data_IF_216612739085
#
_entry.id   IF_216612739085
#
_cell.length_a   1.000
_cell.length_b   1.000
_cell.length_c   1.000
_cell.angle_alpha   90.00
_cell.angle_beta   90.00
_cell.angle_gamma   90.00
#
_symmetry.space_group_name_H-M   'P 1'
#
loop_
_entity.id
_entity.type
_entity.pdbx_description
1 polymer ?
#
# COMPACT_ATOMS: atom_id res chain seq x y z
N UNK A 1 3.57 -18.86 -14.53
CA UNK A 1 2.45 -18.64 -13.69
C UNK A 1 1.98 -20.32 -12.97
N UNK A 2 2.56 -20.20 -11.31
CA UNK A 2 1.74 -21.06 -10.90
C UNK A 2 0.80 -21.64 -11.01
N UNK A 3 0.46 -22.81 -10.26
CA UNK A 3 -1.20 -23.27 -9.74
C UNK A 3 -1.78 -22.27 -9.28
N UNK A 4 -1.07 -21.87 -7.83
CA UNK A 4 -1.61 -20.60 -7.15
C UNK A 4 -2.18 -19.65 -7.32
N UNK A 5 -1.14 -18.51 -8.09
CA UNK A 5 -1.18 -17.68 -9.26
C UNK A 5 -2.07 -17.37 -9.92
N UNK A 6 -2.38 -18.56 -10.85
CA UNK A 6 -3.66 -18.78 -11.72
C UNK A 6 -5.04 -18.86 -10.71
N UNK A 7 -4.94 -19.67 -9.77
CA UNK A 7 -6.34 -20.04 -9.16
C UNK A 7 -6.09 -18.38 -8.10
N UNK A 8 -5.61 -17.75 -8.04
CA UNK A 8 -5.71 -16.35 -6.98
C UNK A 8 -6.23 -15.68 -8.23
N UNK A 9 -5.79 -15.72 -9.55
CA UNK A 9 -6.38 -14.65 -10.87
C UNK A 9 -8.02 -14.74 -10.90
N UNK A 10 -8.22 -16.06 -10.78
CA UNK A 10 -10.01 -16.29 -11.18
C UNK A 10 -10.36 -16.78 -9.79
N UNK A 11 -10.16 -16.47 -8.49
CA UNK A 11 -10.76 -16.90 -7.62
C UNK A 11 -11.23 -15.79 -6.25
N UNK A 12 -10.18 -15.23 -6.49
CA UNK A 12 -9.60 -14.31 -5.75
C UNK A 12 -10.26 -13.29 -5.63
N UNK A 13 -10.45 -12.48 -6.73
CA UNK A 13 -11.78 -11.32 -6.83
C UNK A 13 -12.71 -11.66 -6.80
N UNK A 14 -13.50 -13.09 -7.31
CA UNK A 14 -14.75 -13.28 -7.16
C UNK A 14 -15.45 -13.70 -5.56
N UNK A 15 -14.37 -13.87 -4.76
CA UNK A 15 -14.73 -14.28 -3.24
C UNK A 15 -14.60 -15.92 -3.65
N UNK A 16 -14.15 -16.41 -4.27
CA UNK A 16 -14.28 -18.01 -4.45
C UNK A 16 -13.18 -18.63 -3.02
N UNK A 17 -13.24 -19.41 -2.41
CA UNK A 17 -11.95 -20.24 -1.42
C UNK A 17 -11.14 -20.37 -2.30
N UNK A 18 -9.50 -20.14 -2.27
CA UNK A 18 -8.89 -20.70 -2.75
C UNK A 18 -8.95 -22.04 -2.19
N UNK A 19 -8.52 -22.57 -0.74
CA UNK A 19 -8.21 -23.46 0.36
C UNK A 19 -9.54 -23.87 0.68
N UNK A 20 -9.49 -25.60 0.51
CA UNK A 20 -10.56 -26.06 1.38
C UNK A 20 -10.49 -26.14 2.79
N UNK A 21 -9.65 -25.84 3.14
CA UNK A 21 -9.35 -25.86 4.64
C UNK A 21 -7.98 -24.86 4.96
N UNK A 22 -7.61 -24.17 6.54
CA UNK A 22 -6.98 -24.13 7.52
C UNK A 22 -5.53 -24.84 7.00
N UNK A 23 -4.20 -24.47 6.20
CA UNK A 23 -3.75 -25.48 5.64
C UNK A 23 -2.46 -25.13 5.97
N UNK A 24 -1.34 -25.56 6.76
CA UNK A 24 0.33 -24.92 7.06
C UNK A 24 0.60 -24.68 5.81
N UNK A 25 0.77 -23.43 5.48
CA UNK A 25 1.37 -22.69 4.61
C UNK A 25 2.82 -23.68 4.16
N UNK A 26 3.15 -23.65 3.05
CA UNK A 26 3.98 -24.18 1.98
C UNK A 26 5.55 -23.62 2.81
N UNK A 27 5.17 -22.25 3.24
CA UNK A 27 6.48 -21.54 3.18
C UNK A 27 6.81 -21.24 4.72
N UNK A 28 5.45 -20.54 5.07
CA UNK A 28 5.76 -20.00 6.57
C UNK A 28 5.98 -21.59 7.53
N UNK A 29 5.29 -22.93 7.01
CA UNK A 29 4.87 -23.70 7.85
C UNK A 29 4.30 -23.67 9.18
N UNK A 30 3.52 -23.15 9.03
CA UNK A 30 2.45 -22.33 10.40
C UNK A 30 1.02 -22.97 9.77
N UNK A 31 -0.08 -23.10 10.39
CA UNK A 31 -1.43 -23.00 9.75
C UNK A 31 -1.90 -21.39 9.81
N UNK A 32 -0.93 -21.00 9.12
CA UNK A 32 -1.27 -19.14 8.75
C UNK A 32 -2.04 -19.04 7.51
N UNK A 33 -2.73 -20.05 6.49
CA UNK A 33 -3.54 -20.23 5.17
C UNK A 33 -5.08 -19.78 5.63
N UNK A 34 -5.89 -18.50 5.47
CA UNK A 34 -6.74 -18.00 4.94
C UNK A 34 -7.53 -19.36 4.17
N UNK A 35 -8.68 -19.10 4.02
CA UNK A 35 -9.90 -19.78 3.08
C UNK A 35 -9.66 -18.83 1.69
N UNK A 36 -9.41 -17.88 1.45
CA UNK A 36 -9.13 -16.96 0.50
C UNK A 36 -7.22 -16.73 -0.13
N UNK A 37 -6.26 -17.18 1.03
CA UNK A 37 -5.53 -17.78 0.53
C UNK A 37 -4.13 -16.13 0.49
N UNK A 38 -4.90 -14.98 1.45
CA UNK A 38 -4.63 -13.97 1.62
C UNK A 38 -2.84 -13.93 2.48
N UNK A 39 -2.51 -14.98 3.43
CA UNK A 39 -1.16 -15.33 3.40
C UNK A 39 -0.19 -16.04 2.29
N UNK A 40 -0.54 -16.77 0.89
CA UNK A 40 -0.18 -16.72 0.11
C UNK A 40 0.23 -15.83 -0.90
N UNK A 41 -0.38 -14.88 -0.88
CA UNK A 41 -0.50 -13.53 -1.35
C UNK A 41 0.44 -12.92 -1.30
N UNK A 42 0.35 -12.29 0.35
CA UNK A 42 0.89 -11.50 1.18
C UNK A 42 1.55 -11.86 1.96
N UNK A 43 1.83 -12.56 2.15
CA UNK A 43 2.75 -13.15 3.42
C UNK A 43 3.99 -12.35 3.11
N UNK A 44 4.69 -11.87 3.79
CA UNK A 44 6.14 -11.04 4.35
C UNK A 44 7.65 -11.72 3.73
N UNK A 45 7.47 -13.02 3.69
CA UNK A 45 7.96 -14.16 3.28
C UNK A 45 8.40 -14.10 1.91
N UNK A 46 7.15 -14.10 1.33
CA UNK A 46 7.04 -13.12 -0.31
C UNK A 46 7.93 -11.92 -0.92
N UNK A 47 8.85 -11.91 -1.24
CA UNK A 47 9.40 -10.95 -2.01
C UNK A 47 8.39 -9.92 -2.85
N UNK A 48 7.40 -10.52 -3.45
CA UNK A 48 6.35 -10.18 -4.01
C UNK A 48 6.08 -8.83 -3.40
N UNK A 49 5.61 -8.52 -2.59
CA UNK A 49 4.73 -7.09 -1.86
C UNK A 49 6.13 -6.08 -2.08
N UNK A 50 7.13 -5.85 -1.93
CA UNK A 50 8.26 -4.40 -1.96
C UNK A 50 8.03 -4.48 -3.67
N UNK A 51 7.95 -5.05 -4.62
CA UNK A 51 8.13 -5.38 -6.31
C UNK A 51 6.91 -4.46 -6.40
N UNK A 52 5.64 -4.73 -6.03
CA UNK A 52 3.99 -4.60 -6.52
C UNK A 52 3.93 -3.16 -6.35
N UNK A 53 4.36 -2.43 -4.86
CA UNK A 53 4.28 -1.76 -4.45
C UNK A 53 5.20 -0.38 -5.20
N UNK A 54 6.94 -1.04 -5.19
CA UNK A 54 7.60 -0.07 -6.50
C UNK A 54 6.99 -0.18 -7.72
N UNK A 55 6.43 -1.17 -8.10
CA UNK A 55 5.53 -0.57 -9.51
C UNK A 55 5.04 0.46 -9.51
N UNK A 56 4.09 -0.01 -8.77
CA UNK A 56 2.97 1.09 -8.93
C UNK A 56 3.43 2.42 -8.35
N UNK A 57 4.20 3.07 -7.65
CA UNK A 57 5.71 4.10 -7.23
C UNK A 57 5.83 4.23 -8.40
N UNK A 58 6.22 3.69 -9.52
CA UNK A 58 6.90 3.94 -10.84
C UNK A 58 6.04 4.36 -11.85
N UNK A 59 4.80 3.57 -12.32
CA UNK A 59 3.76 3.84 -12.91
C UNK A 59 3.48 5.32 -12.27
N UNK A 60 3.52 6.03 -11.51
CA UNK A 60 2.78 7.22 -10.38
C UNK A 60 4.08 8.16 -10.86
N UNK A 61 5.56 8.14 -10.77
CA UNK A 61 6.36 8.91 -11.52
C UNK A 61 6.43 8.99 -12.88
N UNK A 62 6.40 7.90 -13.58
CA UNK A 62 5.71 8.02 -14.66
C UNK A 62 4.64 8.97 -15.03
N UNK A 63 3.59 8.80 -14.76
CA UNK A 63 2.36 9.93 -14.81
C UNK A 63 2.37 11.42 -14.34
N UNK A 64 3.33 11.57 -13.33
CA UNK A 64 3.32 12.64 -12.78
C UNK A 64 5.17 13.75 -13.85
N UNK A 65 5.45 12.42 -14.33
CA UNK A 65 6.18 13.19 -15.77
C UNK A 65 6.03 13.94 -17.09
N UNK A 66 4.70 12.55 -17.24
CA UNK A 66 4.15 12.96 -18.47
C UNK A 66 3.15 14.46 -18.39
N UNK A 67 2.56 14.53 -16.90
CA UNK A 67 2.01 16.13 -16.41
C UNK A 67 2.89 17.29 -16.69
N UNK A 68 4.49 16.97 -16.72
CA UNK A 68 5.04 18.22 -16.62
C UNK A 68 5.01 18.67 -14.88
N UNK A 69 5.06 17.37 -14.30
CA UNK A 69 4.91 17.48 -12.92
C UNK A 69 6.52 17.13 -12.21
N UNK A 70 7.21 18.17 -11.12
CA UNK A 70 8.50 17.53 -11.05
C UNK A 70 8.04 17.07 -9.88
N UNK A 71 8.90 15.85 -9.60
CA UNK A 71 8.81 14.74 -8.26
C UNK A 71 10.41 14.00 -8.40
N UNK A 72 10.38 13.49 -7.03
CA UNK A 72 11.88 12.74 -6.81
C UNK A 72 11.33 11.38 -5.82
N UNK A 73 11.39 10.30 -6.80
CA UNK A 73 10.76 9.27 -5.87
C UNK A 73 12.17 8.76 -5.10
N UNK A 74 11.63 7.91 -3.91
CA UNK A 74 12.89 7.67 -2.51
C UNK A 74 13.07 8.72 -2.05
N UNK A 75 12.81 9.83 -2.02
CA UNK A 75 13.29 11.12 -1.46
C UNK A 75 13.54 11.10 0.10
N UNK A 76 14.76 11.24 0.49
CA UNK A 76 15.10 11.04 2.09
C UNK A 76 14.20 12.01 2.60
N UNK A 77 13.50 11.96 3.38
CA UNK A 77 12.51 13.46 4.64
C UNK A 77 13.43 13.02 5.78
N UNK A 78 13.28 14.04 6.51
CA UNK A 78 14.35 13.72 7.83
C UNK A 78 13.68 13.20 8.96
N UNK A 79 11.89 13.17 8.83
CA UNK A 79 11.04 13.14 9.47
C UNK A 79 10.11 12.05 9.45
N UNK A 80 10.32 11.28 8.54
CA UNK A 80 9.17 10.14 8.10
C UNK A 80 9.87 9.05 9.13
N UNK A 81 10.70 8.51 9.98
CA UNK A 81 11.04 7.87 10.61
C UNK A 81 10.81 7.98 12.30
N UNK A 82 9.51 7.49 12.89
CA UNK A 82 9.33 7.09 14.05
C UNK A 82 10.55 6.94 15.23
N UNK A 83 10.66 8.14 15.88
CA UNK A 83 11.71 7.99 16.40
C UNK A 83 11.40 6.68 17.62
N UNK A 84 10.65 6.12 18.03
CA UNK A 84 10.15 4.83 18.60
C UNK A 84 10.75 3.58 18.00
N UNK A 85 10.74 3.86 16.65
CA UNK A 85 11.39 2.45 16.00
C UNK A 85 12.46 2.10 15.57
N UNK A 86 13.45 3.36 16.52
CA UNK A 86 15.04 2.76 16.56
C UNK A 86 15.82 3.09 15.02
N UNK A 87 15.14 3.46 14.18
CA UNK A 87 16.00 3.12 13.25
C UNK A 87 16.38 4.06 12.55
N UNK A 88 18.35 3.89 12.17
CA UNK A 88 19.30 4.84 12.07
C UNK A 88 18.87 5.28 10.64
N UNK A 89 18.46 5.07 9.67
CA UNK A 89 18.47 5.69 8.09
C UNK A 89 16.91 5.88 8.03
N UNK A 90 16.84 7.54 7.66
CA UNK A 90 15.56 7.81 7.37
C UNK A 90 14.62 7.49 6.49
N UNK A 91 13.54 7.19 6.91
CA UNK A 91 12.44 6.62 6.32
C UNK A 91 12.27 7.54 4.80
N UNK A 92 12.54 7.04 3.64
CA UNK A 92 12.22 8.10 2.42
C UNK A 92 10.78 7.83 2.02
N UNK A 93 10.14 9.08 1.39
CA UNK A 93 9.19 9.14 1.20
C UNK A 93 8.68 8.36 -0.20
N UNK A 94 7.70 8.14 -0.80
CA UNK A 94 7.71 7.10 -1.94
C UNK A 94 7.91 7.84 -3.24
N UNK A 95 7.52 8.97 -3.25
CA UNK A 95 7.79 10.02 -4.27
C UNK A 95 7.30 11.28 -3.42
N UNK A 96 8.37 12.75 -3.70
CA UNK A 96 8.52 14.11 -2.89
C UNK A 96 7.83 14.74 -4.62
N UNK A 97 6.77 15.34 -4.33
CA UNK A 97 6.55 16.12 -5.43
C UNK A 97 6.61 17.96 -5.12
N UNK A 98 7.21 18.60 -6.07
CA UNK A 98 7.75 19.80 -6.00
C UNK A 98 6.46 21.25 -6.42
N UNK A 99 6.79 22.06 -5.23
CA UNK A 99 5.53 22.86 -5.51
C UNK A 99 4.19 22.50 -5.66
N UNK A 100 3.67 21.29 -5.07
CA UNK A 100 2.55 20.88 -4.39
C UNK A 100 1.50 22.12 -4.16
N UNK A 101 0.53 21.99 -3.44
CA UNK A 101 -0.84 22.87 -2.76
C UNK A 101 -0.01 24.08 -2.09
N UNK A 102 -0.06 25.33 -2.01
CA UNK A 102 0.29 26.15 -1.29
C UNK A 102 1.85 26.82 -1.41
N UNK A 103 2.08 26.46 -2.34
CA UNK A 103 3.88 26.11 -3.00
C UNK A 103 4.78 25.24 -1.61
N UNK A 104 3.98 24.06 -1.13
CA UNK A 104 4.55 22.93 0.04
C UNK A 104 4.75 22.06 -1.46
N UNK A 105 6.61 21.41 -0.99
CA UNK A 105 6.26 19.82 -1.02
C UNK A 105 5.69 18.45 -0.61
N UNK A 106 4.92 18.10 -1.49
CA UNK A 106 4.13 17.18 -1.43
C UNK A 106 4.98 15.66 -1.07
N UNK A 107 5.17 15.05 0.81
CA UNK A 107 5.00 13.65 0.63
C UNK A 107 4.19 12.80 0.02
N UNK A 108 4.57 11.89 -1.26
CA UNK A 108 3.60 10.60 -1.55
C UNK A 108 3.99 9.67 -0.67
N UNK A 109 3.10 8.87 0.23
CA UNK A 109 3.42 7.63 0.62
C UNK A 109 2.47 6.41 0.67
N UNK A 110 2.71 6.00 -0.32
CA UNK A 110 1.77 4.85 -1.05
C UNK A 110 1.46 3.59 -0.38
N UNK A 111 0.05 3.15 -0.16
CA UNK A 111 0.31 1.51 0.12
C UNK A 111 -0.98 0.78 -0.51
N UNK A 112 -0.56 -0.33 -0.89
CA UNK A 112 -1.05 -1.46 -1.30
C UNK A 112 -1.96 -2.45 -0.33
N UNK A 113 -2.93 -2.23 -0.19
CA UNK A 113 -3.64 -3.39 1.07
C UNK A 113 -4.45 -4.92 -0.05
N UNK A 114 -4.60 -5.64 1.11
CA UNK A 114 -5.47 -6.49 0.70
C UNK A 114 -6.85 -5.98 1.24
N UNK A 115 -8.28 -6.36 0.54
CA UNK A 115 -9.43 -6.05 1.21
C UNK A 115 -10.06 -7.42 2.06
N UNK A 116 -9.40 -8.44 1.92
CA UNK A 116 -9.53 -9.58 2.44
C UNK A 116 -8.29 -9.70 4.15
N UNK A 117 -7.48 -8.92 4.21
CA UNK A 117 -6.85 -9.19 5.02
C UNK A 117 -7.38 -9.21 6.45
N UNK A 118 -7.33 -10.13 7.30
CA UNK A 118 -7.99 -10.21 8.49
C UNK A 118 -9.52 -10.54 8.46
N UNK A 119 -9.97 -10.97 7.10
CA UNK A 119 -11.26 -11.30 6.33
C UNK A 119 -11.72 -12.86 7.34
N UNK A 120 -12.01 -13.44 8.58
CA UNK A 120 -12.40 -14.61 8.94
C UNK A 120 -13.90 -14.44 9.45
N UNK A 121 -14.93 -13.82 9.29
CA UNK A 121 -16.24 -13.80 9.15
C UNK A 121 -17.43 -12.85 9.11
N UNK A 122 -16.75 -11.50 9.11
CA UNK A 122 -17.50 -10.61 8.54
C UNK A 122 -17.37 -9.77 7.60
N UNK A 123 -19.00 -9.21 6.99
CA UNK A 123 -19.20 -9.33 5.57
C UNK A 123 -17.77 -8.15 5.06
N UNK A 124 -17.85 -8.38 3.69
CA UNK A 124 -16.73 -7.77 3.13
C UNK A 124 -17.72 -6.31 2.76
N UNK A 125 -17.00 -5.25 3.19
CA UNK A 125 -17.52 -3.95 2.74
C UNK A 125 -16.35 -3.23 2.31
N UNK A 126 -16.56 -3.11 0.35
CA UNK A 126 -16.03 -2.00 -0.51
C UNK A 126 -15.70 -1.41 0.09
N UNK A 127 -14.00 -1.08 -0.01
CA UNK A 127 -13.37 0.37 0.67
C UNK A 127 -12.98 0.41 1.60
N UNK A 128 -13.77 -0.13 2.38
CA UNK A 128 -13.21 -0.25 4.40
C UNK A 128 -11.57 -0.82 4.17
N UNK A 129 -11.17 -1.44 3.22
CA UNK A 129 -9.34 -1.90 3.91
C UNK A 129 -9.06 -0.41 3.73
N UNK A 130 -9.34 0.30 2.04
CA UNK A 130 -8.33 1.72 1.77
C UNK A 130 -8.64 2.91 2.94
N UNK A 131 -9.66 3.04 3.01
CA UNK A 131 -10.26 4.03 4.27
C UNK A 131 -9.43 3.54 5.72
N UNK A 132 -9.55 2.28 6.09
CA UNK A 132 -8.53 2.02 7.39
C UNK A 132 -7.03 2.51 7.17
N UNK A 133 -6.52 2.27 5.62
CA UNK A 133 -5.13 2.20 5.58
C UNK A 133 -4.61 3.88 5.45
N UNK A 134 -5.28 4.92 4.69
CA UNK A 134 -5.53 5.85 4.46
C UNK A 134 -5.48 6.39 5.98
N UNK A 135 -6.48 6.25 6.37
CA UNK A 135 -6.72 7.00 8.13
C UNK A 135 -5.03 6.46 9.12
N UNK A 136 -5.02 5.61 8.65
CA UNK A 136 -3.28 4.64 9.83
C UNK A 136 -1.99 5.77 9.29
N UNK A 137 -1.88 5.89 7.79
CA UNK A 137 -0.75 7.02 7.36
C UNK A 137 -1.18 8.16 7.74
N UNK A 138 -2.11 8.69 7.57
CA UNK A 138 -2.36 9.80 7.59
C UNK A 138 -1.93 10.35 9.36
N UNK A 139 -2.79 9.35 10.41
CA UNK A 139 -2.28 9.28 12.03
C UNK A 139 -0.76 9.36 12.31
N UNK A 140 -0.33 8.23 11.39
CA UNK A 140 1.73 7.98 11.26
C UNK A 140 2.38 9.35 10.99
N UNK A 141 2.14 9.52 9.83
CA UNK A 141 2.65 10.93 9.28
C UNK A 141 2.48 12.25 8.52
N UNK A 142 0.97 12.21 9.02
CA UNK A 142 0.62 13.70 8.21
C UNK A 142 1.11 14.57 9.50
N UNK A 143 1.18 14.64 10.64
CA UNK A 143 1.38 15.86 11.76
C UNK A 143 2.84 16.43 11.04
N UNK A 144 4.05 15.46 11.15
CA UNK A 144 5.39 15.22 11.11
C UNK A 144 5.50 15.68 9.37
N UNK A 145 4.89 15.93 8.91
CA UNK A 145 5.00 16.66 7.46
C UNK A 145 4.68 17.97 7.51
N UNK A 146 3.17 18.25 8.37
CA UNK A 146 3.12 19.75 8.61
C UNK A 146 4.30 20.72 9.35
N UNK A 147 4.70 19.78 10.61
CA UNK A 147 5.70 20.66 11.30
C UNK A 147 6.65 20.89 10.50
N UNK A 148 7.37 20.22 9.18
CA UNK A 148 8.41 20.54 8.49
C UNK A 148 7.91 21.07 7.23
N UNK A 149 6.56 21.73 7.53
CA UNK A 149 5.88 22.62 6.01
C UNK A 149 6.11 21.64 4.56
N UNK A 150 5.65 20.35 4.86
CA UNK A 150 5.10 19.36 3.22
C UNK A 150 3.80 19.13 3.45
N UNK A 151 3.36 19.13 2.36
CA UNK A 151 2.06 18.42 2.47
C UNK A 151 2.08 16.56 2.43
N UNK A 152 0.99 16.43 3.13
CA UNK A 152 1.34 14.42 3.36
C UNK A 152 0.15 14.04 2.30
N UNK A 153 0.21 13.18 1.13
CA UNK A 153 -0.79 13.12 0.67
C UNK A 153 -0.53 11.05 0.87
N UNK A 154 -1.75 10.36 1.62
CA UNK A 154 -1.31 8.97 1.48
C UNK A 154 -2.27 8.22 0.40
N UNK A 155 -1.88 7.72 -0.58
CA UNK A 155 -2.44 7.56 -1.66
C UNK A 155 -2.57 5.75 -1.24
N UNK A 156 -4.08 5.48 -1.00
CA UNK A 156 -4.21 3.73 -0.02
C UNK A 156 -5.00 3.27 -2.01
N UNK A 157 -4.28 2.13 -1.66
CA UNK A 157 -5.15 1.73 -2.99
C UNK A 157 -5.44 -0.24 -2.32
N UNK A 158 -6.68 -1.08 -3.06
CA UNK A 158 -6.80 -2.42 -2.35
C UNK A 158 -6.58 -2.70 -3.82
N UNK A 159 -5.97 -4.63 -3.91
CA UNK A 159 -6.03 -5.31 -5.00
C UNK A 159 -6.78 -5.75 -5.84
N UNK A 160 -8.11 -5.45 -5.23
CA UNK A 160 -9.76 -5.15 -6.10
C UNK A 160 -9.74 -4.16 -7.02
N UNK A 161 -8.90 -3.47 -6.67
CA UNK A 161 -9.06 -1.73 -7.56
C UNK A 161 -9.72 -0.54 -6.95
N UNK A 162 -10.18 -0.82 -5.58
CA UNK A 162 -10.60 0.72 -4.51
C UNK A 162 -9.96 1.47 -4.53
N UNK A 163 -9.95 2.57 -4.73
CA UNK A 163 -8.98 3.83 -4.52
C UNK A 163 -9.44 4.79 -2.93
N UNK A 164 -8.67 5.01 -2.03
CA UNK A 164 -8.88 5.88 -0.94
C UNK A 164 -9.30 7.35 -1.68
N UNK A 165 -10.16 8.02 -1.25
CA UNK A 165 -10.66 9.73 -1.29
C UNK A 165 -9.10 10.25 -1.63
N UNK A 166 -7.92 10.36 -0.59
CA UNK A 166 -7.33 10.72 -1.18
C UNK A 166 -6.21 10.57 -2.37
N UNK A 167 -6.37 9.31 -2.91
CA UNK A 167 -5.90 8.46 -4.37
C UNK A 167 -6.61 9.26 -5.31
N UNK A 168 -7.93 9.75 -5.16
CA UNK A 168 -8.58 9.52 -5.97
C UNK A 168 -8.19 11.35 -6.01
N UNK A 169 -8.56 11.99 -5.20
CA UNK A 169 -7.98 13.27 -5.31
C UNK A 169 -6.54 13.92 -5.85
N UNK A 170 -5.51 12.99 -5.55
CA UNK A 170 -4.11 13.19 -6.25
C UNK A 170 -4.13 12.60 -7.53
N UNK A 171 -4.97 12.04 -8.23
CA UNK A 171 -5.39 11.34 -9.74
C UNK A 171 -5.70 12.01 -10.87
N UNK A 172 -6.49 13.10 -10.03
CA UNK A 172 -7.56 13.71 -10.87
C UNK A 172 -7.16 15.22 -11.70
#
# INVERSE_FOLDING_TARGET
MSVVEYQSILKYPLLIPMFPNYKTCPVCRIACLDKYGEHALHGREFSGFKYRHDFVRDALMDILRRAGISAKKEAPVNFFTDPAEGRSTLHPADVLVFCWEGGKHACVDLTGVSPLAGFQENEFVEGQAVLKAESKKVEKHAKACEDNQHAFVPPAFDTFGSLAPEAVQFLA
#
